data_IF_760310893233
#
_entry.id   IF_760310893233
#
_cell.length_a   1.000
_cell.length_b   1.000
_cell.length_c   1.000
_cell.angle_alpha   90.00
_cell.angle_beta   90.00
_cell.angle_gamma   90.00
#
_symmetry.space_group_name_H-M   'P 1'
#
loop_
_entity.id
_entity.type
_entity.pdbx_description
1 polymer ?
#
# COMPACT_ATOMS: atom_id res chain seq x y z
N UNK A 1 -8.17 -1.86 21.83
CA UNK A 1 -8.25 -0.45 21.72
C UNK A 1 -9.34 0.62 21.69
N UNK A 2 -10.07 0.19 20.94
CA UNK A 2 -11.48 0.97 20.85
C UNK A 2 -11.87 1.25 23.00
N UNK A 3 -12.26 0.24 23.58
CA UNK A 3 -12.75 0.34 25.05
C UNK A 3 -11.89 1.32 25.53
N UNK A 4 -10.84 0.78 25.72
CA UNK A 4 -9.96 1.50 26.80
C UNK A 4 -9.21 3.18 26.11
N UNK A 5 -9.31 3.13 24.93
CA UNK A 5 -8.27 4.43 23.67
C UNK A 5 -8.84 5.44 23.43
N UNK A 6 -10.13 4.16 22.82
CA UNK A 6 -11.13 5.16 21.94
C UNK A 6 -10.51 5.40 20.55
N UNK A 7 -9.82 4.14 20.25
CA UNK A 7 -9.23 4.30 18.75
C UNK A 7 -9.39 3.25 18.42
N UNK A 8 -9.75 2.62 17.05
CA UNK A 8 -10.48 1.88 15.95
C UNK A 8 -9.72 1.80 14.94
N UNK A 9 -8.54 3.09 14.63
CA UNK A 9 -7.83 3.53 12.82
C UNK A 9 -6.66 3.18 13.22
N UNK A 10 -5.62 2.27 12.97
CA UNK A 10 -4.06 2.12 12.95
C UNK A 10 -3.17 2.88 11.37
N UNK A 11 -2.87 4.35 11.69
CA UNK A 11 -1.65 4.30 10.48
C UNK A 11 -0.67 4.06 10.93
N UNK A 12 -0.19 2.69 10.02
CA UNK A 12 1.03 2.21 9.63
C UNK A 12 2.71 3.17 9.36
N UNK A 13 3.35 3.26 10.05
CA UNK A 13 4.47 4.06 9.91
C UNK A 13 5.74 3.34 8.99
N UNK A 14 5.09 2.03 8.59
CA UNK A 14 6.59 1.35 7.75
C UNK A 14 6.46 1.65 6.46
N UNK A 15 7.79 1.69 5.91
CA UNK A 15 7.91 2.43 4.39
C UNK A 15 7.17 1.68 3.71
N UNK A 16 7.13 0.52 3.74
CA UNK A 16 6.54 -0.57 2.78
C UNK A 16 6.05 -1.95 3.93
N UNK A 17 4.77 -1.82 3.87
CA UNK A 17 4.31 -3.00 4.96
C UNK A 17 4.43 -4.20 4.01
N UNK A 18 3.94 -4.25 3.06
CA UNK A 18 4.11 -6.00 2.22
C UNK A 18 5.77 -5.80 1.52
N UNK A 19 6.62 -4.91 2.13
CA UNK A 19 8.21 -5.48 1.44
C UNK A 19 8.68 -7.01 1.42
N UNK A 20 7.95 -7.74 2.96
CA UNK A 20 8.24 -8.88 2.76
C UNK A 20 7.08 -9.36 2.80
N UNK A 21 6.64 -10.30 1.71
CA UNK A 21 5.49 -11.18 1.51
C UNK A 21 5.24 -12.08 2.65
N UNK A 22 5.93 -12.81 2.51
CA UNK A 22 6.11 -14.09 3.53
C UNK A 22 6.05 -13.73 5.20
N UNK A 23 6.90 -12.69 5.79
CA UNK A 23 6.17 -11.99 6.97
C UNK A 23 5.18 -10.82 6.57
N UNK A 24 4.43 -10.80 5.92
CA UNK A 24 3.01 -10.07 6.04
C UNK A 24 1.78 -11.20 5.78
N UNK A 25 2.52 -12.25 5.54
CA UNK A 25 1.34 -13.36 5.24
C UNK A 25 0.98 -13.94 7.04
N UNK A 26 2.50 -14.27 7.34
CA UNK A 26 2.33 -14.19 8.65
C UNK A 26 1.64 -13.53 9.93
N UNK A 27 1.98 -11.99 9.08
CA UNK A 27 1.26 -10.62 9.73
C UNK A 27 0.32 -10.88 9.95
N UNK A 28 -0.40 -11.53 8.42
CA UNK A 28 -2.34 -11.17 8.73
C UNK A 28 -2.57 -12.50 9.33
N UNK A 29 -1.93 -13.56 9.27
CA UNK A 29 -2.16 -14.93 10.09
C UNK A 29 -2.73 -15.04 11.29
N UNK A 30 -1.46 -13.68 12.07
CA UNK A 30 -1.31 -13.55 13.43
C UNK A 30 -2.60 -12.80 13.67
N UNK A 31 -3.47 -12.47 13.20
CA UNK A 31 -4.44 -11.59 13.42
C UNK A 31 -5.64 -12.21 14.43
N UNK A 32 -5.55 -11.50 15.80
CA UNK A 32 -6.04 -12.37 16.48
C UNK A 32 -7.99 -12.23 15.86
N UNK A 33 -8.58 -13.44 16.37
CA UNK A 33 -10.21 -13.58 15.96
C UNK A 33 -11.02 -12.69 16.87
N UNK A 34 -12.27 -11.82 15.59
CA UNK A 34 -12.80 -10.84 16.35
C UNK A 34 -11.90 -9.11 16.39
N UNK A 35 -10.44 -9.06 16.01
CA UNK A 35 -9.99 -8.04 16.43
C UNK A 35 -11.03 -7.01 14.71
N UNK A 36 -11.97 -6.17 15.23
CA UNK A 36 -12.18 -5.34 13.83
C UNK A 36 -11.33 -4.10 14.34
N UNK A 37 -10.52 -3.61 13.54
CA UNK A 37 -9.63 -2.69 13.51
C UNK A 37 -9.49 -2.33 12.14
N UNK A 38 -9.52 -1.21 11.10
CA UNK A 38 -9.00 -0.48 10.40
C UNK A 38 -7.77 0.22 10.14
N UNK A 39 -6.98 0.06 8.94
CA UNK A 39 -5.90 1.03 8.92
C UNK A 39 -5.63 1.14 7.60
N UNK A 40 -4.07 1.96 7.63
CA UNK A 40 -3.68 2.74 6.06
C UNK A 40 -1.90 2.19 6.63
N UNK A 41 -1.77 2.35 5.66
CA UNK A 41 0.13 1.67 5.44
C UNK A 41 0.06 2.39 4.43
N UNK A 42 1.74 2.70 4.00
CA UNK A 42 2.52 2.46 2.60
C UNK A 42 3.20 1.38 2.35
N UNK A 43 2.82 1.47 0.69
CA UNK A 43 3.49 0.28 -0.17
C UNK A 43 3.85 0.72 -1.56
N UNK A 44 4.71 -0.30 -1.88
CA UNK A 44 5.48 0.13 -3.36
C UNK A 44 4.31 -0.84 -4.46
N UNK A 45 4.00 0.55 -5.35
CA UNK A 45 3.37 -0.65 -6.31
C UNK A 45 4.07 -2.03 -6.87
N UNK A 46 4.79 -1.72 -6.83
CA UNK A 46 5.57 -3.23 -7.52
C UNK A 46 5.54 -4.78 -6.83
N UNK A 47 5.20 -3.88 -5.53
CA UNK A 47 4.86 -5.24 -4.23
C UNK A 47 3.49 -6.25 -4.48
N UNK A 48 2.63 -4.87 -5.12
CA UNK A 48 0.96 -5.04 -4.94
C UNK A 48 1.14 -6.07 -6.10
N UNK A 49 0.45 -7.56 -5.67
CA UNK A 49 -0.36 -8.76 -6.34
C UNK A 49 -1.54 -8.96 -6.03
N UNK A 50 -2.44 -9.75 -6.79
CA UNK A 50 -3.55 -10.06 -6.26
C UNK A 50 -3.81 -11.15 -5.14
N UNK A 51 -2.48 -12.18 -4.44
CA UNK A 51 -2.10 -12.17 -3.16
C UNK A 51 -2.36 -10.87 -1.73
N UNK A 52 -1.65 -9.80 -2.42
CA UNK A 52 -1.37 -9.03 -1.41
C UNK A 52 -2.57 -8.10 -1.39
N UNK A 53 -3.03 -7.80 -2.42
CA UNK A 53 -4.06 -6.93 -2.70
C UNK A 53 -5.51 -7.68 -1.46
N UNK A 54 -5.22 -9.25 -1.61
CA UNK A 54 -6.31 -10.18 -0.83
C UNK A 54 -6.08 -9.59 0.42
N UNK A 55 -5.10 -9.90 0.93
CA UNK A 55 -4.65 -9.98 1.99
C UNK A 55 -4.63 -8.60 3.33
N UNK A 56 -4.63 -7.95 2.13
CA UNK A 56 -4.78 -6.27 2.73
C UNK A 56 -6.16 -6.04 2.89
N UNK A 57 -7.35 -6.19 2.09
CA UNK A 57 -8.46 -6.19 2.37
C UNK A 57 -9.32 -6.78 3.55
N UNK A 58 -8.70 -8.28 3.52
CA UNK A 58 -8.85 -9.48 4.55
C UNK A 58 -8.70 -8.62 6.51
N UNK A 59 -7.01 -8.77 5.76
CA UNK A 59 -6.52 -7.81 7.51
C UNK A 59 -7.30 -6.78 7.83
N UNK A 60 -7.87 -6.33 6.79
CA UNK A 60 -8.54 -4.73 7.48
C UNK A 60 -7.76 -3.04 7.24
N UNK A 61 -7.21 -3.63 6.09
CA UNK A 61 -6.58 -2.25 5.56
C UNK A 61 -7.74 -1.98 4.62
N UNK A 62 -7.90 0.05 4.52
CA UNK A 62 -9.30 0.60 3.80
C UNK A 62 -8.53 1.51 3.18
N UNK A 63 -7.31 1.41 3.01
CA UNK A 63 -6.43 2.51 1.92
C UNK A 63 -4.91 2.38 2.19
N UNK A 64 -4.40 2.88 0.48
CA UNK A 64 -2.90 2.66 1.37
C UNK A 64 -2.42 4.05 0.35
N UNK A 65 -0.71 4.63 0.95
CA UNK A 65 -0.24 5.41 0.21
C UNK A 65 0.90 4.74 -0.78
N UNK A 66 0.68 4.94 -2.19
CA UNK A 66 1.53 4.34 -3.32
C UNK A 66 2.35 5.68 -3.76
N UNK A 67 3.66 5.16 -3.38
CA UNK A 67 4.71 6.34 -4.54
C UNK A 67 4.92 5.91 -5.67
N UNK A 68 3.82 6.64 -6.52
CA UNK A 68 3.77 6.37 -7.83
C UNK A 68 4.58 7.20 -8.78
N UNK A 69 4.76 8.15 -7.50
CA UNK A 69 6.01 9.15 -8.54
C UNK A 69 5.55 10.51 -9.48
N UNK A 70 5.51 9.99 -10.58
CA UNK A 70 5.26 10.66 -11.78
C UNK A 70 4.72 9.22 -12.74
N UNK A 71 3.94 10.09 -13.97
CA UNK A 71 3.38 9.41 -15.38
C UNK A 71 4.57 9.28 -16.35
N UNK A 72 5.57 10.11 -16.44
CA UNK A 72 6.51 9.84 -17.57
C UNK A 72 7.97 8.97 -16.71
N UNK A 73 7.98 7.29 -17.81
CA UNK A 73 9.44 6.02 -17.94
C UNK A 73 10.49 7.12 -17.45
N UNK A 74 11.06 8.29 -18.33
CA UNK A 74 12.24 8.34 -17.81
C UNK A 74 12.55 9.20 -16.87
N UNK A 75 11.66 10.05 -15.83
CA UNK A 75 11.03 10.43 -15.02
C UNK A 75 11.71 9.48 -14.18
N UNK A 76 10.36 7.89 -14.13
CA UNK A 76 10.94 7.41 -13.08
C UNK A 76 12.20 6.80 -12.81
N UNK A 77 13.18 6.54 -14.03
CA UNK A 77 14.16 6.26 -13.75
C UNK A 77 15.25 7.15 -13.37
N UNK A 78 15.33 8.22 -13.83
CA UNK A 78 15.58 9.26 -12.79
C UNK A 78 15.65 9.33 -11.42
N UNK A 79 14.37 9.45 -11.16
CA UNK A 79 13.84 9.10 -9.55
C UNK A 79 14.87 7.63 -9.22
N UNK A 80 15.32 6.70 -9.93
CA UNK A 80 15.87 5.19 -9.36
C UNK A 80 14.84 4.57 -8.77
N UNK A 81 13.43 5.11 -9.15
CA UNK A 81 11.87 4.10 -9.23
C UNK A 81 12.21 2.80 -9.49
N UNK A 82 12.00 2.18 -8.74
CA UNK A 82 12.17 0.67 -9.30
C UNK A 82 10.72 0.05 -9.57
N UNK A 83 10.35 0.90 -9.59
CA UNK A 83 8.16 0.60 -10.42
C UNK A 83 8.34 1.10 -11.66
N UNK A 84 7.70 0.15 -12.50
CA UNK A 84 6.75 1.15 -14.02
C UNK A 84 5.63 1.66 -13.76
N UNK A 85 5.55 1.88 -14.75
CA UNK A 85 4.51 2.42 -14.91
C UNK A 85 3.34 1.21 -15.02
N UNK A 86 3.30 0.00 -15.32
CA UNK A 86 2.96 -0.88 -15.47
C UNK A 86 2.50 -1.24 -14.25
N UNK A 87 3.55 -1.37 -13.31
CA UNK A 87 3.27 -1.30 -11.70
C UNK A 87 2.64 -0.98 -10.94
N UNK A 88 2.27 0.44 -11.88
CA UNK A 88 1.39 1.47 -10.93
C UNK A 88 0.08 1.61 -11.62
N UNK A 89 -0.21 0.70 -12.51
CA UNK A 89 -1.73 0.51 -13.39
C UNK A 89 -2.11 -0.65 -12.71
N UNK A 90 -1.14 -1.54 -12.61
CA UNK A 90 -1.73 -2.69 -11.99
C UNK A 90 -2.45 -2.76 -10.28
N UNK A 91 -1.04 -1.91 -10.30
CA UNK A 91 -1.36 -1.56 -8.63
C UNK A 91 -3.24 -1.32 -8.24
N UNK A 92 -2.65 0.05 -8.77
CA UNK A 92 -4.20 0.93 -8.77
C UNK A 92 -5.73 -0.35 -8.97
N UNK A 93 -5.38 -0.97 -10.25
CA UNK A 93 -6.72 -1.99 -10.60
C UNK A 93 -6.62 -3.08 -9.44
N UNK A 94 -5.79 -3.41 -8.80
CA UNK A 94 -6.04 -4.43 -7.76
C UNK A 94 -6.36 -3.80 -6.41
N UNK A 95 -6.15 -2.57 -6.15
CA UNK A 95 -6.47 -2.45 -5.06
C UNK A 95 -7.98 -1.96 -5.23
N UNK A 96 -8.43 -1.40 -6.19
CA UNK A 96 -9.11 -0.34 -6.75
C UNK A 96 -10.49 -2.25 -6.55
N UNK A 97 -9.67 -3.06 -6.90
CA UNK A 97 -10.72 -4.25 -7.48
C UNK A 97 -11.23 -4.78 -5.40
N UNK A 98 -10.68 -4.57 -5.06
CA UNK A 98 -10.32 -5.23 -3.67
C UNK A 98 -11.09 -4.12 -2.68
N UNK A 99 -11.35 -2.66 -2.90
CA UNK A 99 -12.05 -1.67 -2.61
C UNK A 99 -11.46 -1.22 -1.38
N UNK A 100 -9.90 -1.33 -1.99
CA UNK A 100 -8.88 -0.23 -1.31
C UNK A 100 -8.51 1.04 -1.65
N UNK A 101 -8.74 2.36 -0.58
CA UNK A 101 -8.34 3.54 -1.03
C UNK A 101 -7.51 3.76 -1.91
N UNK A 102 -6.96 4.54 -2.84
CA UNK A 102 -5.41 4.76 -2.87
C UNK A 102 -5.13 6.81 -2.64
N UNK A 103 -4.15 6.74 -1.97
CA UNK A 103 -3.51 7.87 -1.64
C UNK A 103 -2.17 8.18 -3.07
N UNK A 104 -2.85 8.51 -3.92
CA UNK A 104 -1.16 8.09 -4.73
C UNK A 104 -0.33 9.46 -4.85
N UNK A 105 1.22 9.16 -4.34
CA UNK A 105 2.24 10.19 -4.25
C UNK A 105 2.61 9.84 -5.90
N UNK A 106 2.57 11.71 -5.83
CA UNK A 106 3.22 11.97 -7.15
C UNK A 106 3.99 13.45 -6.80
N UNK A 107 5.08 13.56 -7.48
CA UNK A 107 6.41 14.26 -6.96
C UNK A 107 6.23 15.53 -8.24
N UNK A 108 5.84 16.54 -8.54
CA UNK A 108 6.47 17.42 -9.44
C UNK A 108 7.63 18.54 -9.05
N UNK A 109 7.77 18.87 -10.61
CA UNK A 109 9.43 19.85 -10.11
C UNK A 109 10.17 19.12 -10.02
N UNK A 110 10.44 17.67 -10.73
CA UNK A 110 11.86 16.85 -10.50
C UNK A 110 12.65 17.70 -11.35
N UNK A 111 13.90 17.88 -10.86
CA UNK A 111 15.34 18.09 -12.09
C UNK A 111 15.22 17.60 -13.27
N UNK A 112 15.35 17.87 -14.40
CA UNK A 112 14.73 17.76 -15.50
C UNK A 112 13.11 17.32 -16.40
N UNK A 113 11.99 17.65 -15.48
CA UNK A 113 10.93 18.08 -15.57
C UNK A 113 10.43 19.44 -16.64
#
# INVERSE_FOLDING_TARGET
MVEKYQADFIWDSSDNLVGDKEWFKAFCAAKPNGLKIHYTNYVDAKGIDEEVAKLLAESGCVSVFVGMETGDPKMLESMNKRSTLEDNMRAMELLQKYRIGVIAGVVVGVHGE
#
